data_IF_023726785118
#
_entry.id   IF_023726785118
#
_cell.length_a   1.000
_cell.length_b   1.000
_cell.length_c   1.000
_cell.angle_alpha   90.00
_cell.angle_beta   90.00
_cell.angle_gamma   90.00
#
_symmetry.space_group_name_H-M   'P 1'
#
loop_
_entity.id
_entity.type
_entity.pdbx_description
1 polymer ?
#
# COMPACT_ATOMS: atom_id res chain seq x y z
N UNK A 1 4.48 -39.77 -54.89
CA UNK A 1 3.56 -40.62 -53.67
C UNK A 1 3.68 -39.17 -52.71
N UNK A 2 2.41 -38.60 -52.53
CA UNK A 2 2.28 -37.63 -51.60
C UNK A 2 2.36 -37.87 -49.87
N UNK A 3 3.87 -37.20 -49.42
CA UNK A 3 3.47 -36.81 -48.07
C UNK A 3 2.38 -35.75 -47.37
N UNK A 4 1.56 -36.31 -46.29
CA UNK A 4 0.78 -35.03 -46.22
C UNK A 4 1.32 -34.86 -45.16
N UNK A 5 1.40 -33.19 -44.87
CA UNK A 5 1.66 -32.63 -43.55
C UNK A 5 1.00 -32.07 -42.82
N UNK A 6 0.57 -33.13 -41.70
CA UNK A 6 0.29 -32.45 -40.86
C UNK A 6 0.20 -31.11 -39.84
N UNK A 7 -0.64 -29.96 -40.56
CA UNK A 7 -0.32 -29.35 -39.61
C UNK A 7 -0.39 -29.35 -38.25
N UNK A 8 0.19 -29.46 -37.04
CA UNK A 8 -0.17 -29.51 -35.49
C UNK A 8 -0.73 -27.91 -35.27
N UNK A 9 -1.44 -27.22 -35.48
CA UNK A 9 -1.77 -25.77 -34.27
C UNK A 9 -1.00 -26.13 -32.96
N UNK A 10 -0.52 -25.32 -32.48
CA UNK A 10 0.46 -25.47 -31.00
C UNK A 10 -0.97 -24.02 -30.64
N UNK A 11 -1.88 -24.28 -29.84
CA UNK A 11 -2.90 -23.48 -28.97
C UNK A 11 -2.10 -22.73 -27.91
N UNK A 12 -1.60 -21.38 -28.03
CA UNK A 12 -0.67 -21.00 -27.15
C UNK A 12 -1.97 -20.26 -26.00
N UNK A 13 -1.41 -20.97 -25.04
CA UNK A 13 -2.70 -20.82 -23.92
C UNK A 13 -1.99 -18.89 -23.41
N UNK A 14 -2.40 -18.17 -23.53
CA UNK A 14 -2.33 -16.73 -23.19
C UNK A 14 -2.75 -16.53 -22.35
N UNK A 15 -2.17 -16.85 -20.76
CA UNK A 15 -2.84 -17.01 -19.63
C UNK A 15 -2.22 -15.28 -19.51
N UNK A 16 -3.53 -14.69 -18.99
CA UNK A 16 -3.85 -13.08 -18.47
C UNK A 16 -3.44 -13.18 -17.32
N UNK A 17 -1.72 -13.01 -17.27
CA UNK A 17 -1.69 -12.14 -16.06
C UNK A 17 -2.05 -10.45 -15.65
N UNK A 18 -3.31 -11.37 -15.00
CA UNK A 18 -4.35 -10.19 -14.30
C UNK A 18 -3.28 -9.30 -13.41
N UNK A 19 -2.34 -7.96 -13.93
CA UNK A 19 -1.23 -7.26 -12.88
C UNK A 19 -2.15 -6.22 -12.41
N UNK A 20 -2.21 -6.61 -11.12
CA UNK A 20 -2.94 -5.43 -10.01
C UNK A 20 -2.34 -4.42 -10.59
N UNK A 21 -3.46 -2.87 -10.53
CA UNK A 21 -2.88 -1.89 -11.06
C UNK A 21 -2.76 -1.28 -9.65
N UNK A 22 -1.39 -0.73 -9.46
CA UNK A 22 -1.74 0.32 -8.52
C UNK A 22 -2.74 1.94 -8.86
N UNK A 23 -3.52 2.33 -7.58
CA UNK A 23 -4.79 3.34 -7.77
C UNK A 23 -3.68 4.19 -7.61
N UNK A 24 -3.35 4.72 -6.44
CA UNK A 24 -2.32 5.64 -5.91
C UNK A 24 -1.14 5.18 -4.35
N UNK A 25 0.08 6.20 -4.66
CA UNK A 25 0.78 5.79 -3.59
C UNK A 25 1.24 6.79 -2.83
N UNK A 26 1.23 6.12 -1.49
CA UNK A 26 2.12 7.95 -0.61
C UNK A 26 3.61 7.39 -0.02
N UNK A 27 4.43 8.36 0.13
CA UNK A 27 5.56 7.98 0.97
C UNK A 27 5.24 8.47 2.12
N UNK A 28 5.70 8.34 3.25
CA UNK A 28 5.35 8.92 4.84
C UNK A 28 6.79 8.05 5.49
N UNK A 29 6.82 9.67 6.22
CA UNK A 29 7.58 9.28 7.15
C UNK A 29 7.18 9.32 8.69
N UNK A 30 8.25 8.49 9.81
CA UNK A 30 7.53 8.62 11.31
C UNK A 30 8.23 8.35 12.58
N UNK A 31 7.94 8.24 13.30
CA UNK A 31 8.33 7.34 14.21
C UNK A 31 9.48 8.47 15.08
N UNK A 32 10.58 8.33 16.14
CA UNK A 32 11.38 9.11 16.50
C UNK A 32 12.36 9.57 15.47
N UNK A 33 12.12 10.73 15.30
CA UNK A 33 13.09 11.87 13.91
C UNK A 33 13.03 11.03 13.05
N UNK A 34 11.66 10.69 12.73
CA UNK A 34 11.28 10.56 11.06
C UNK A 34 12.43 9.15 10.55
N UNK A 35 12.31 8.40 11.47
CA UNK A 35 13.22 7.20 11.60
C UNK A 35 13.12 5.90 10.25
N UNK A 36 11.82 6.46 10.59
CA UNK A 36 10.43 4.66 10.02
C UNK A 36 10.08 5.49 8.54
N UNK A 37 10.35 4.86 7.40
CA UNK A 37 9.67 5.25 6.12
C UNK A 37 8.70 4.37 5.82
N UNK A 38 7.88 4.45 5.31
CA UNK A 38 6.57 3.75 4.67
C UNK A 38 5.93 4.29 3.25
N UNK A 39 6.06 3.47 2.13
CA UNK A 39 5.47 3.77 1.20
C UNK A 39 4.13 2.90 1.27
N UNK A 40 2.99 2.96 1.05
CA UNK A 40 1.67 2.93 1.25
C UNK A 40 0.96 2.97 -0.16
N UNK A 41 0.39 1.57 -0.73
CA UNK A 41 -0.32 1.92 -2.19
C UNK A 41 -1.64 1.25 -1.92
N UNK A 42 -2.33 2.09 -2.28
CA UNK A 42 -4.10 1.43 -2.71
C UNK A 42 -4.06 0.76 -4.49
N UNK A 43 -4.63 -0.34 -4.33
CA UNK A 43 -4.87 -1.33 -5.63
C UNK A 43 -6.16 -0.86 -6.25
N UNK A 44 -6.55 -0.59 -7.20
CA UNK A 44 -7.69 -0.76 -8.17
C UNK A 44 -8.34 -1.89 -7.68
N UNK A 45 -8.50 -2.65 -6.85
CA UNK A 45 -9.66 -4.16 -6.29
C UNK A 45 -9.79 -3.30 -5.60
N UNK A 46 -9.49 -2.48 -4.27
CA UNK A 46 -9.41 -2.04 -3.19
C UNK A 46 -8.75 -2.27 -1.58
N UNK A 47 -7.78 -3.75 -2.58
CA UNK A 47 -6.72 -3.93 -1.33
C UNK A 47 -6.08 -2.57 -0.98
N UNK A 48 -5.20 -2.72 -0.06
CA UNK A 48 -3.53 -2.24 -0.19
C UNK A 48 -2.61 -2.73 0.44
N UNK A 49 -1.34 -2.33 -0.07
CA UNK A 49 -0.16 -3.06 0.79
C UNK A 49 0.70 -2.03 1.30
N UNK A 50 1.70 -2.02 1.92
CA UNK A 50 2.82 -1.61 2.08
C UNK A 50 4.18 -1.70 2.15
N UNK A 51 5.31 -0.67 2.19
CA UNK A 51 6.97 -0.90 1.92
C UNK A 51 7.43 -0.37 2.89
N UNK A 52 8.27 -1.13 3.83
CA UNK A 52 9.23 -0.28 4.84
C UNK A 52 10.28 -0.11 4.14
N UNK A 53 11.04 1.35 3.56
CA UNK A 53 11.98 1.46 3.39
C UNK A 53 13.25 0.24 3.37
N UNK A 54 14.05 -0.01 2.53
CA UNK A 54 14.88 -1.10 3.30
C UNK A 54 14.52 -2.16 2.91
N UNK A 55 13.18 -2.49 2.97
CA UNK A 55 12.46 -3.88 2.37
C UNK A 55 11.84 -3.77 1.17
N UNK A 56 12.89 -5.22 0.77
CA UNK A 56 12.09 -5.58 -1.14
C UNK A 56 10.70 -6.04 -1.25
N UNK A 57 10.49 -6.67 0.42
CA UNK A 57 8.77 -7.31 0.01
C UNK A 57 8.17 -6.38 0.23
N UNK A 58 6.57 -6.91 -0.03
CA UNK A 58 5.40 -5.83 0.39
C UNK A 58 4.60 -6.55 1.13
N UNK A 59 3.79 -5.70 2.58
CA UNK A 59 3.21 -6.58 3.19
C UNK A 59 1.93 -6.19 2.78
N UNK A 60 0.66 -6.81 2.65
CA UNK A 60 -0.15 -7.20 1.63
C UNK A 60 -1.42 -6.68 3.14
N UNK A 61 -2.16 -5.72 3.22
CA UNK A 61 -3.49 -5.27 4.27
C UNK A 61 -4.69 -5.70 4.54
N UNK A 62 -5.26 -5.97 5.44
CA UNK A 62 -6.54 -6.72 5.84
C UNK A 62 -7.42 -5.29 5.98
N UNK A 63 -8.25 -4.90 5.24
CA UNK A 63 -9.34 -3.80 5.79
C UNK A 63 -9.89 -4.31 6.54
N UNK A 64 -9.86 -4.10 7.71
CA UNK A 64 -11.48 -4.48 9.16
C UNK A 64 -12.27 -3.53 9.17
N UNK A 65 -12.42 -2.48 9.37
CA UNK A 65 -13.26 -1.51 9.06
C UNK A 65 -13.39 -0.21 7.86
N UNK A 66 -14.41 0.32 7.89
CA UNK A 66 -14.36 1.75 7.22
C UNK A 66 -15.47 2.29 7.46
N UNK A 67 -15.12 3.48 7.88
CA UNK A 67 -16.41 4.23 7.89
C UNK A 67 -16.57 5.77 7.43
N UNK A 68 -17.21 5.73 7.02
CA UNK A 68 -17.61 7.44 6.20
C UNK A 68 -18.48 8.49 7.31
N UNK A 69 -17.77 9.39 6.78
CA UNK A 69 -17.98 11.03 7.32
C UNK A 69 -18.43 12.17 6.43
N UNK A 70 -19.51 12.75 6.39
CA UNK A 70 -19.83 13.69 5.40
C UNK A 70 -19.55 14.97 6.23
N UNK A 71 -18.77 15.61 6.24
CA UNK A 71 -18.15 16.78 6.88
C UNK A 71 -19.05 18.72 6.60
N UNK A 72 -19.37 18.28 5.12
CA UNK A 72 -20.45 19.05 4.50
C UNK A 72 -20.38 18.52 3.38
N UNK A 73 -22.15 18.96 2.84
CA UNK A 73 -22.57 18.51 1.39
C UNK A 73 -21.53 18.87 0.24
N UNK A 74 -20.58 19.87 0.05
CA UNK A 74 -19.82 20.12 -1.08
C UNK A 74 -18.57 20.03 -0.60
N UNK A 75 -18.19 18.99 0.38
CA UNK A 75 -16.54 18.63 0.38
C UNK A 75 -16.56 17.18 0.28
N UNK A 76 -15.44 16.78 -0.14
CA UNK A 76 -15.06 15.23 -0.43
C UNK A 76 -15.36 14.65 1.28
N UNK A 77 -15.82 13.35 1.46
CA UNK A 77 -16.21 12.78 2.48
C UNK A 77 -14.51 12.14 3.09
N UNK A 78 -15.02 12.12 4.26
CA UNK A 78 -13.90 11.62 4.96
C UNK A 78 -13.89 9.79 5.14
N UNK A 79 -12.85 9.28 5.20
CA UNK A 79 -12.94 7.85 5.53
C UNK A 79 -12.19 7.82 6.60
N UNK A 80 -12.21 7.14 7.29
CA UNK A 80 -11.38 6.43 8.66
C UNK A 80 -11.76 5.22 8.65
N UNK A 81 -10.48 4.04 8.62
CA UNK A 81 -9.98 3.44 8.14
C UNK A 81 -9.32 2.18 8.86
N UNK A 82 -9.54 1.53 9.42
CA UNK A 82 -8.86 0.53 10.33
C UNK A 82 -7.62 -0.97 9.39
N UNK A 83 -6.86 -1.01 8.77
CA UNK A 83 -5.99 -2.05 8.27
C UNK A 83 -5.23 -2.86 9.12
N UNK A 84 -5.01 -4.17 8.93
CA UNK A 84 -4.53 -5.14 9.47
C UNK A 84 -3.26 -5.58 8.66
N UNK A 85 -1.74 -5.29 9.56
CA UNK A 85 -0.87 -6.18 9.19
C UNK A 85 -0.66 -7.61 9.45
N UNK A 86 -0.29 -8.07 8.92
CA UNK A 86 -0.36 -9.65 9.16
C UNK A 86 1.45 -10.21 8.27
N UNK A 87 1.92 -10.93 9.37
CA UNK A 87 3.15 -11.25 9.00
C UNK A 87 3.36 -12.45 9.53
N UNK A 88 3.77 -13.72 8.40
CA UNK A 88 3.07 -15.76 8.71
C UNK A 88 1.47 -15.77 9.04
N UNK A 89 0.41 -14.94 8.78
CA UNK A 89 -1.00 -15.09 9.11
C UNK A 89 -1.02 -14.42 10.39
N UNK A 90 -0.11 -14.06 11.07
CA UNK A 90 -0.27 -13.27 12.14
C UNK A 90 -0.36 -12.05 12.73
N UNK A 91 -1.33 -11.22 13.11
CA UNK A 91 -1.48 -10.00 13.37
C UNK A 91 -0.27 -9.52 14.00
N UNK A 92 0.48 -8.69 13.37
CA UNK A 92 1.49 -7.74 14.10
C UNK A 92 1.34 -6.08 14.16
N UNK A 93 0.01 -5.78 13.77
CA UNK A 93 -0.26 -4.30 14.05
C UNK A 93 -1.13 -3.57 12.84
N UNK A 94 -1.78 -2.83 13.06
CA UNK A 94 -3.31 -2.16 12.86
C UNK A 94 -2.56 -0.74 12.03
N UNK A 95 -3.15 -0.35 10.79
CA UNK A 95 -3.08 0.64 10.57
C UNK A 95 -4.46 1.81 11.08
N UNK A 96 -4.54 3.18 11.61
CA UNK A 96 -5.64 3.96 11.38
C UNK A 96 -5.33 4.43 11.28
N UNK A 97 -6.14 4.99 9.76
CA UNK A 97 -6.29 5.88 8.59
C UNK A 97 -7.27 6.59 8.33
N UNK A 98 -6.98 7.64 8.47
CA UNK A 98 -8.10 8.92 7.98
C UNK A 98 -7.73 9.47 6.21
N UNK A 99 -8.35 9.60 5.94
CA UNK A 99 -8.33 10.60 4.51
C UNK A 99 -9.40 10.85 4.03
N UNK A 100 -9.16 12.55 3.10
CA UNK A 100 -9.96 12.87 2.78
C UNK A 100 -9.94 13.57 1.26
N UNK A 101 -11.01 13.22 -0.22
CA UNK A 101 -9.90 13.41 -1.00
C UNK A 101 -8.71 13.06 -1.50
N UNK A 102 -7.72 13.90 -1.69
CA UNK A 102 -6.49 13.17 -1.97
C UNK A 102 -5.67 13.60 -1.09
N UNK A 103 -6.00 13.72 0.21
CA UNK A 103 -5.09 13.76 1.59
C UNK A 103 -5.37 12.69 2.08
N UNK A 104 -4.27 12.36 2.90
CA UNK A 104 -3.51 11.93 4.12
C UNK A 104 -3.82 12.43 5.29
N UNK A 105 -4.90 12.74 6.16
CA UNK A 105 -5.18 13.42 7.66
C UNK A 105 -4.47 12.96 8.58
N UNK A 106 -4.70 11.74 8.76
CA UNK A 106 -3.75 10.82 9.53
C UNK A 106 -3.63 9.67 9.32
N UNK A 107 -2.67 9.13 9.94
CA UNK A 107 -1.71 7.59 9.43
C UNK A 107 -1.20 7.13 10.85
N UNK A 108 -1.63 6.13 11.85
CA UNK A 108 -0.94 5.73 12.83
C UNK A 108 -0.80 4.02 12.66
N UNK A 109 0.72 3.61 12.88
CA UNK A 109 0.70 2.39 13.36
C UNK A 109 0.59 1.74 14.87
N UNK A 110 -0.23 0.84 14.95
CA UNK A 110 -0.41 0.79 16.42
C UNK A 110 0.47 -1.09 16.42
N UNK A 111 1.32 -1.25 17.43
CA UNK A 111 1.81 -2.78 17.19
C UNK A 111 1.08 -3.24 18.17
N UNK A 112 0.48 -4.96 17.48
CA UNK A 112 -0.18 -5.54 18.14
C UNK A 112 0.74 -6.34 19.09
N UNK A 113 1.28 -6.42 19.44
CA UNK A 113 2.57 -6.84 21.36
C UNK A 113 2.62 -6.37 22.21
N UNK A 114 2.40 -4.60 22.22
CA UNK A 114 2.42 -3.76 23.05
C UNK A 114 1.44 -2.26 22.98
N UNK A 115 0.87 -2.80 22.02
CA UNK A 115 0.15 -1.48 21.88
C UNK A 115 1.06 0.13 21.71
N UNK A 116 2.09 0.01 21.13
CA UNK A 116 3.21 1.12 20.85
C UNK A 116 2.57 1.37 19.46
N UNK A 117 2.46 2.94 19.61
CA UNK A 117 2.06 3.48 18.70
C UNK A 117 3.00 4.39 17.68
N UNK A 118 2.73 4.18 16.42
CA UNK A 118 3.86 5.29 15.42
C UNK A 118 2.94 5.79 14.68
N UNK A 119 2.87 7.25 15.04
CA UNK A 119 2.39 8.18 13.61
C UNK A 119 3.40 8.47 12.65
N UNK A 120 2.60 8.71 11.61
CA UNK A 120 3.15 8.69 10.42
C UNK A 120 2.85 10.22 9.44
N UNK A 121 3.32 11.14 8.67
CA UNK A 121 3.07 12.26 7.53
C UNK A 121 3.58 12.33 6.25
N UNK A 122 2.63 12.63 5.51
CA UNK A 122 3.22 12.57 4.26
C UNK A 122 4.90 13.23 4.15
N UNK A 123 5.46 12.63 3.36
CA UNK A 123 6.89 12.78 3.04
C UNK A 123 6.60 13.01 1.68
N UNK A 124 6.67 14.16 0.84
CA UNK A 124 6.31 14.46 -0.84
C UNK A 124 7.95 14.34 -1.25
N UNK A 125 8.23 14.21 -1.01
CA UNK A 125 10.03 14.40 -1.15
C UNK A 125 10.44 13.72 -1.41
N UNK A 126 10.06 12.31 -1.14
CA UNK A 126 10.29 11.06 -0.90
C UNK A 126 9.69 10.63 -2.38
N UNK A 127 8.33 11.39 -3.14
CA UNK A 127 7.59 10.55 -4.13
C UNK A 127 8.29 10.76 -5.35
N UNK A 128 7.89 9.63 -6.01
CA UNK A 128 8.19 9.79 -7.23
C UNK A 128 7.00 8.67 -8.52
N UNK A 129 7.40 9.21 -9.63
CA UNK A 129 6.06 8.36 -10.32
C UNK A 129 5.93 6.67 -10.56
N UNK A 130 7.22 5.82 -9.93
CA UNK A 130 7.29 4.48 -9.84
C UNK A 130 7.42 4.24 -8.26
N UNK A 131 7.06 5.17 -7.26
CA UNK A 131 7.19 4.71 -5.73
C UNK A 131 7.87 5.97 -4.86
N UNK A 132 8.32 5.01 -3.90
CA UNK A 132 8.96 6.09 -2.92
C UNK A 132 10.54 5.65 -2.49
N UNK A 133 11.35 7.41 -2.81
CA UNK A 133 12.78 7.02 -2.19
C UNK A 133 13.10 8.21 -1.41
N UNK A 134 13.85 8.13 -0.35
CA UNK A 134 13.65 9.03 0.04
C UNK A 134 15.61 9.32 0.90
N UNK A 135 15.56 10.30 0.54
CA UNK A 135 17.02 10.91 0.78
C UNK A 135 17.80 10.07 1.81
N UNK A 136 18.97 9.16 1.64
CA UNK A 136 19.41 8.77 2.62
C UNK A 136 20.29 9.60 3.24
N UNK A 137 19.69 9.74 5.11
CA UNK A 137 21.00 10.01 5.55
C UNK A 137 22.19 9.42 5.33
N UNK A 138 22.92 9.85 4.95
CA UNK A 138 24.33 8.93 4.90
C UNK A 138 24.93 9.31 6.40
N UNK A 139 24.67 8.19 7.20
CA UNK A 139 25.57 7.85 8.29
C UNK A 139 26.30 8.32 8.61
N UNK A 140 26.62 10.09 9.65
CA UNK A 140 28.22 9.95 9.63
C UNK A 140 28.66 9.28 10.70
#
# INVERSE_FOLDING_TARGET
MKAWLAAAVALLLAGTASGTTVQDHRCLSGGRNDSIHLEWRWLEDGRADVRYAGQRERLPLHRISMETTVLAEDRPYQFDSVWEERIDGRLNGRYLLSTQGALVLDLSYERARDGRRTTFHDDPEAWQEDGCRWPGRVAE
#
